data_IF_858228317010
#
_entry.id   IF_858228317010
#
_cell.length_a   1.000
_cell.length_b   1.000
_cell.length_c   1.000
_cell.angle_alpha   90.00
_cell.angle_beta   90.00
_cell.angle_gamma   90.00
#
_symmetry.space_group_name_H-M   'P 1'
#
loop_
_entity.id
_entity.type
_entity.pdbx_description
1 polymer ?
#
# COMPACT_ATOMS: atom_id res chain seq x y z
N UNK A 1 5.80 -7.46 -6.93
CA UNK A 1 5.02 -6.18 -8.09
C UNK A 1 6.42 -5.34 -8.21
N UNK A 2 6.86 -4.94 -9.41
CA UNK A 2 7.96 -3.91 -9.54
C UNK A 2 7.50 -3.06 -10.24
N UNK A 3 7.55 -1.84 -10.64
CA UNK A 3 7.56 -1.11 -11.48
C UNK A 3 8.51 -0.31 -11.78
N UNK A 4 8.62 0.91 -12.69
CA UNK A 4 9.55 1.75 -13.02
C UNK A 4 9.93 2.57 -11.63
N UNK A 5 8.71 3.05 -11.14
CA UNK A 5 9.19 4.10 -10.45
C UNK A 5 9.05 3.07 -8.45
N UNK A 6 8.18 2.10 -8.32
CA UNK A 6 8.05 1.60 -7.49
C UNK A 6 8.02 -0.14 -7.79
N UNK A 7 8.48 -0.22 -6.28
CA UNK A 7 8.43 -1.40 -6.05
C UNK A 7 7.61 -2.50 -5.03
N UNK A 8 6.71 -3.57 -4.92
CA UNK A 8 5.69 -3.18 -4.31
C UNK A 8 5.93 -5.09 -3.59
N UNK A 9 6.01 -5.66 -2.47
CA UNK A 9 6.51 -6.96 -1.87
C UNK A 9 5.02 -7.29 -0.98
N UNK A 10 4.39 -8.43 -1.36
CA UNK A 10 3.32 -8.93 -0.85
C UNK A 10 4.03 -9.53 0.59
N UNK A 11 3.82 -9.53 1.80
CA UNK A 11 4.14 -10.53 2.56
C UNK A 11 3.01 -11.35 2.59
N UNK A 12 3.19 -12.68 2.31
CA UNK A 12 2.45 -14.01 2.30
C UNK A 12 2.26 -14.50 3.38
N UNK A 13 2.63 -14.15 4.25
CA UNK A 13 2.24 -14.87 5.90
C UNK A 13 1.71 -14.12 6.62
N UNK A 14 1.93 -12.52 6.76
CA UNK A 14 1.17 -11.49 7.42
C UNK A 14 0.23 -10.90 6.28
N UNK A 15 0.44 -11.13 5.13
CA UNK A 15 -0.50 -10.39 4.26
C UNK A 15 -0.55 -8.78 4.29
N UNK A 16 0.54 -8.33 4.58
CA UNK A 16 1.55 -7.00 4.73
C UNK A 16 1.60 -6.50 3.07
N UNK A 17 1.22 -5.77 2.48
CA UNK A 17 1.87 -5.17 1.40
C UNK A 17 2.63 -4.16 1.71
N UNK A 18 4.23 -4.13 1.44
CA UNK A 18 5.49 -3.52 1.82
C UNK A 18 5.52 -2.51 0.54
N UNK A 19 6.26 -1.38 0.80
CA UNK A 19 6.57 -1.06 -0.81
C UNK A 19 8.12 0.17 -0.53
N UNK A 20 8.74 0.08 -1.87
CA UNK A 20 10.08 0.80 -1.80
C UNK A 20 10.41 1.65 -2.92
N UNK A 21 10.37 2.84 -3.03
CA UNK A 21 10.58 3.88 -3.95
C UNK A 21 11.66 3.39 -5.11
N UNK A 22 11.59 3.47 -5.98
CA UNK A 22 13.12 3.02 -6.94
C UNK A 22 13.51 4.33 -8.11
N UNK A 23 12.72 5.68 -7.84
CA UNK A 23 13.27 6.73 -8.74
C UNK A 23 12.54 7.99 -7.93
N UNK A 24 13.25 9.12 -8.55
CA UNK A 24 12.48 10.11 -7.63
C UNK A 24 12.84 10.80 -6.14
N UNK A 25 12.27 11.65 -5.57
CA UNK A 25 12.55 12.69 -4.26
C UNK A 25 12.94 11.33 -3.37
N UNK A 26 12.46 10.39 -3.18
CA UNK A 26 12.26 9.29 -2.13
C UNK A 26 12.70 8.12 -2.55
N UNK A 27 13.49 8.28 -3.23
CA UNK A 27 14.40 7.12 -3.94
C UNK A 27 14.94 6.19 -2.78
N UNK A 28 14.74 4.78 -2.67
CA UNK A 28 15.48 3.94 -1.57
C UNK A 28 14.63 3.86 -0.48
N UNK A 29 13.43 4.61 0.07
CA UNK A 29 12.92 4.96 0.83
C UNK A 29 11.59 3.82 0.84
N UNK A 30 10.94 3.29 2.09
CA UNK A 30 9.98 2.91 2.24
C UNK A 30 8.97 3.49 2.40
N UNK A 31 7.58 2.74 1.38
CA UNK A 31 6.15 3.87 1.74
C UNK A 31 5.79 4.24 3.06
N UNK A 32 6.02 2.91 4.06
CA UNK A 32 5.12 2.63 5.69
C UNK A 32 6.35 4.34 6.16
N UNK A 33 7.70 4.33 5.48
CA UNK A 33 8.28 5.60 6.37
C UNK A 33 8.05 7.10 5.97
N UNK A 34 6.93 6.94 4.60
CA UNK A 34 6.38 8.29 3.76
C UNK A 34 5.30 8.44 4.92
N UNK A 35 5.21 9.70 4.83
CA UNK A 35 3.99 10.26 5.73
C UNK A 35 2.29 10.80 4.42
N UNK A 36 1.62 10.86 5.13
CA UNK A 36 0.55 11.14 3.93
C UNK A 36 0.47 12.09 3.10
N UNK A 37 1.62 13.56 3.29
CA UNK A 37 1.76 14.90 2.54
C UNK A 37 2.83 14.24 1.18
N UNK A 38 3.82 13.30 2.10
CA UNK A 38 4.78 12.36 1.04
C UNK A 38 4.39 11.74 -0.22
N UNK A 39 3.36 10.87 0.23
CA UNK A 39 2.89 9.77 -0.44
C UNK A 39 1.57 10.78 -1.12
N UNK A 40 1.03 12.00 -1.13
CA UNK A 40 0.65 12.42 -2.26
C UNK A 40 1.69 13.26 -3.13
N UNK A 41 2.41 13.89 -2.87
CA UNK A 41 3.41 14.21 -3.85
C UNK A 41 4.24 12.93 -4.95
N UNK A 42 4.46 12.02 -4.23
CA UNK A 42 5.01 10.85 -5.16
C UNK A 42 3.73 10.41 -5.95
N UNK A 43 2.93 10.39 -5.84
CA UNK A 43 1.27 9.97 -6.42
C UNK A 43 1.25 10.87 -7.51
N UNK A 44 1.37 12.31 -7.54
CA UNK A 44 1.64 13.17 -8.39
C UNK A 44 2.69 12.40 -9.59
N UNK A 45 3.91 12.48 -8.90
CA UNK A 45 5.18 11.87 -9.59
C UNK A 45 4.38 10.75 -10.46
N UNK A 46 4.19 9.81 -10.08
CA UNK A 46 3.76 8.57 -10.63
C UNK A 46 2.65 8.58 -11.56
N UNK A 47 1.70 9.26 -11.18
CA UNK A 47 0.70 10.02 -12.57
C UNK A 47 1.55 10.49 -13.62
N UNK A 48 2.50 11.25 -13.59
CA UNK A 48 3.16 12.11 -14.62
C UNK A 48 4.20 11.14 -15.74
N UNK A 49 4.57 10.30 -14.74
CA UNK A 49 5.96 9.15 -15.10
C UNK A 49 5.67 8.08 -15.80
N UNK A 50 4.54 6.98 -14.56
CA UNK A 50 4.14 5.75 -14.91
C UNK A 50 2.97 5.63 -14.40
N UNK A 51 2.11 5.73 -15.14
CA UNK A 51 0.67 4.89 -15.00
C UNK A 51 0.11 3.54 -13.86
N UNK A 52 1.35 2.43 -14.24
CA UNK A 52 1.71 1.04 -13.13
C UNK A 52 2.10 1.52 -12.17
N UNK A 53 2.81 2.81 -11.49
CA UNK A 53 3.66 3.24 -10.11
C UNK A 53 2.26 3.63 -9.75
N UNK A 54 1.34 4.41 -10.07
CA UNK A 54 0.53 5.37 -9.79
C UNK A 54 -0.35 4.46 -9.22
N UNK A 55 -0.97 3.13 -10.16
CA UNK A 55 -2.10 2.22 -9.85
C UNK A 55 -1.78 1.09 -8.55
N UNK A 56 -0.03 1.13 -8.29
CA UNK A 56 0.58 0.22 -7.18
C UNK A 56 0.73 1.29 -5.79
N UNK A 57 0.52 2.29 -6.10
CA UNK A 57 0.48 3.16 -4.39
C UNK A 57 -0.75 3.68 -4.36
N UNK A 58 -1.65 3.71 -5.44
CA UNK A 58 -3.39 3.71 -4.88
C UNK A 58 -3.61 2.56 -4.45
N UNK A 59 -3.46 1.44 -4.52
CA UNK A 59 -4.09 -0.14 -3.96
C UNK A 59 -3.26 -0.37 -2.58
N UNK A 60 -1.99 0.28 -2.34
CA UNK A 60 -1.38 0.54 -0.96
C UNK A 60 -1.96 1.87 -0.20
N UNK A 61 -1.91 2.85 -0.65
CA UNK A 61 -2.89 3.55 0.29
C UNK A 61 -3.81 3.15 0.58
N UNK A 62 -4.82 2.90 -0.22
CA UNK A 62 -6.45 1.77 0.56
C UNK A 62 -5.85 0.95 1.37
N UNK A 63 -5.68 0.53 1.19
CA UNK A 63 -4.24 -0.49 2.22
C UNK A 63 -4.00 -0.10 3.97
N UNK A 64 -3.40 0.65 3.76
CA UNK A 64 -2.82 1.80 4.85
C UNK A 64 -4.04 2.84 5.16
N UNK A 65 -4.79 3.42 4.68
CA UNK A 65 -5.55 4.42 4.73
C UNK A 65 -7.26 3.81 4.82
N UNK A 66 -7.67 2.96 5.26
CA UNK A 66 -9.11 1.96 4.91
C UNK A 66 -9.71 2.82 5.75
N UNK A 67 -9.59 4.00 6.69
CA UNK A 67 -10.71 5.40 7.36
C UNK A 67 -10.65 6.32 6.51
N UNK A 68 -9.76 6.49 5.20
CA UNK A 68 -9.63 7.93 4.29
C UNK A 68 -11.05 7.49 3.21
N UNK A 69 -11.22 6.27 2.74
CA UNK A 69 -12.41 5.66 1.71
C UNK A 69 -13.46 5.89 2.30
N UNK A 70 -14.69 6.57 2.61
CA UNK A 70 -15.60 5.98 3.24
C UNK A 70 -16.70 4.79 3.35
N UNK A 71 -16.00 3.51 3.21
CA UNK A 71 -16.83 2.70 3.09
C UNK A 71 -16.09 1.66 4.68
N UNK A 72 -16.90 1.87 5.31
CA UNK A 72 -17.34 0.73 6.99
C UNK A 72 -17.09 -0.39 6.19
N UNK A 73 -16.79 -1.53 6.62
CA UNK A 73 -17.57 -2.99 6.42
C UNK A 73 -16.53 -3.61 5.61
N UNK A 74 -15.79 -4.76 6.45
CA UNK A 74 -15.59 -5.46 6.52
C UNK A 74 -14.07 -6.45 8.01
N UNK A 75 -14.93 -6.30 9.06
CA UNK A 75 -14.70 -6.99 9.58
C UNK A 75 -15.37 -8.61 9.83
N UNK A 76 -15.19 -9.63 9.01
CA UNK A 76 -16.08 -10.65 9.87
C UNK A 76 -15.30 -11.95 9.07
N UNK A 77 -13.83 -11.81 10.06
CA UNK A 77 -12.81 -13.05 10.13
C UNK A 77 -12.60 -13.34 11.42
N UNK A 78 -13.34 -13.28 12.51
CA UNK A 78 -12.74 -13.80 13.95
C UNK A 78 -13.48 -14.96 14.39
N UNK A 79 -13.07 -15.84 14.48
CA UNK A 79 -12.88 -17.24 15.37
C UNK A 79 -14.13 -17.88 15.47
N UNK A 80 -14.51 -19.07 15.14
CA UNK A 80 -15.48 -19.75 15.54
C UNK A 80 -15.07 -21.36 15.25
N UNK A 81 -13.93 -21.30 15.72
CA UNK A 81 -13.10 -23.00 16.10
C UNK A 81 -13.29 -22.83 17.74
N UNK A 82 -15.27 -23.72 17.97
CA UNK A 82 -15.14 -23.95 19.43
C UNK A 82 -15.28 -25.40 19.04
N UNK A 83 -13.90 -26.15 19.34
CA UNK A 83 -13.56 -27.62 20.13
C UNK A 83 -14.22 -27.25 21.10
N UNK A 84 -15.15 -28.16 21.64
CA UNK A 84 -15.60 -28.73 22.77
C UNK A 84 -16.49 -30.27 22.40
N UNK A 85 -15.62 -31.19 23.44
CA UNK A 85 -16.63 -32.83 24.12
C UNK A 85 -17.02 -33.40 22.60
#
# INVERSE_FOLDING_TARGET
MASRILKMTLDHDSGDLSGVVLEGTYRDWLLEELNREQLDDLMAFCQREDADSAQLLASYLEQRFPNDTGHTEHNANTGATNATA
#
